data_IF_690818438687
#
_entry.id   IF_690818438687
#
_cell.length_a   1.000
_cell.length_b   1.000
_cell.length_c   1.000
_cell.angle_alpha   90.00
_cell.angle_beta   90.00
_cell.angle_gamma   90.00
#
_symmetry.space_group_name_H-M   'P 1'
#
loop_
_entity.id
_entity.type
_entity.pdbx_description
1 polymer ?
#
# COMPACT_ATOMS: atom_id res chain seq x y z
N UNK A 1 -9.07 -11.06 12.28
CA UNK A 1 -8.36 -11.85 12.27
C UNK A 1 -9.29 -13.46 12.44
N UNK A 2 -9.61 -13.89 13.65
CA UNK A 2 -10.00 -15.10 14.27
C UNK A 2 -11.31 -15.91 12.94
N UNK A 3 -12.00 -14.87 12.67
CA UNK A 3 -13.27 -15.29 11.77
C UNK A 3 -12.69 -15.52 10.50
N UNK A 4 -11.56 -14.65 9.36
CA UNK A 4 -10.98 -15.33 8.19
C UNK A 4 -10.67 -16.93 8.47
N UNK A 5 -9.90 -17.31 9.71
CA UNK A 5 -9.20 -18.76 9.40
C UNK A 5 -10.61 -19.63 9.29
N UNK A 6 -11.48 -19.44 9.60
CA UNK A 6 -12.54 -20.43 9.07
C UNK A 6 -12.47 -21.09 8.01
N UNK A 7 -12.34 -20.24 7.01
CA UNK A 7 -12.20 -20.66 5.63
C UNK A 7 -10.55 -21.09 4.89
N UNK A 8 -9.59 -21.29 5.72
CA UNK A 8 -8.47 -22.03 5.44
C UNK A 8 -8.84 -23.50 5.03
N UNK A 9 -8.66 -24.12 3.92
CA UNK A 9 -8.58 -25.27 3.98
C UNK A 9 -7.18 -26.02 4.80
N UNK A 10 -7.42 -26.98 5.34
CA UNK A 10 -5.90 -27.39 5.71
C UNK A 10 -5.46 -28.29 4.56
N UNK A 11 -4.45 -27.15 3.99
CA UNK A 11 -3.71 -27.29 3.14
C UNK A 11 -1.82 -26.88 4.35
N UNK A 12 -0.90 -27.77 3.94
CA UNK A 12 0.12 -27.64 4.51
C UNK A 12 1.07 -26.87 4.34
N UNK A 13 0.76 -25.92 3.46
CA UNK A 13 1.90 -24.96 2.88
C UNK A 13 0.66 -23.56 2.21
N UNK A 14 -0.04 -23.22 3.36
CA UNK A 14 -0.20 -21.74 3.07
C UNK A 14 0.63 -20.96 3.49
N UNK A 15 1.42 -20.19 2.80
CA UNK A 15 2.58 -18.79 2.65
C UNK A 15 1.56 -17.80 2.99
N UNK A 16 0.88 -17.23 4.63
CA UNK A 16 0.61 -16.24 4.90
C UNK A 16 1.28 -15.23 4.84
N UNK A 17 1.64 -14.91 3.92
CA UNK A 17 2.70 -13.94 3.81
C UNK A 17 1.84 -11.94 4.06
N UNK A 18 1.28 -12.29 5.00
CA UNK A 18 0.60 -10.68 5.68
C UNK A 18 2.37 -9.88 6.08
N UNK A 19 2.06 -9.10 5.35
CA UNK A 19 3.28 -8.03 4.71
C UNK A 19 3.49 -7.22 5.89
N UNK A 20 3.18 -7.61 7.43
CA UNK A 20 3.70 -6.21 8.53
C UNK A 20 3.94 -6.72 9.49
N UNK A 21 4.15 -8.31 9.77
CA UNK A 21 3.72 -9.05 11.15
C UNK A 21 5.51 -9.00 10.84
N UNK A 22 6.69 -9.18 12.46
CA UNK A 22 7.75 -9.67 13.04
C UNK A 22 7.34 -11.10 13.30
N UNK A 23 8.09 -11.80 12.81
CA UNK A 23 8.31 -13.01 13.40
C UNK A 23 7.76 -13.24 14.58
N UNK A 24 8.13 -12.19 15.65
CA UNK A 24 7.56 -12.46 17.15
C UNK A 24 5.91 -12.01 17.15
N UNK A 25 5.51 -11.26 16.50
CA UNK A 25 4.14 -11.14 16.23
C UNK A 25 3.42 -12.76 15.51
N UNK A 26 3.88 -12.99 15.02
CA UNK A 26 3.48 -14.35 13.86
C UNK A 26 3.46 -15.33 15.10
N UNK A 27 4.46 -15.43 16.09
CA UNK A 27 4.70 -16.88 16.72
C UNK A 27 3.57 -16.66 17.63
N UNK A 28 3.45 -15.16 18.44
CA UNK A 28 2.25 -14.90 19.64
C UNK A 28 0.51 -15.08 18.45
N UNK A 29 0.65 -15.10 17.55
CA UNK A 29 -0.42 -15.14 16.95
C UNK A 29 -0.64 -16.89 16.58
N UNK A 30 -0.02 -17.69 16.57
CA UNK A 30 0.85 -19.45 16.30
C UNK A 30 -0.35 -19.49 16.85
N UNK A 31 0.33 -19.04 18.69
CA UNK A 31 -0.12 -19.86 19.89
C UNK A 31 -1.38 -19.09 19.68
N UNK A 32 -2.22 -18.77 19.31
CA UNK A 32 -3.46 -18.15 19.63
C UNK A 32 -4.42 -18.82 18.51
N UNK A 33 -3.74 -19.42 17.22
CA UNK A 33 -4.15 -20.64 16.13
C UNK A 33 -4.12 -21.87 16.57
N UNK A 34 -3.27 -22.15 17.46
CA UNK A 34 -2.71 -23.93 18.09
C UNK A 34 -3.92 -23.63 19.04
N UNK A 35 -4.50 -22.83 19.91
CA UNK A 35 -5.06 -23.05 20.71
C UNK A 35 -6.60 -22.85 20.05
N UNK A 36 -7.00 -22.31 19.36
CA UNK A 36 -7.83 -22.69 18.60
C UNK A 36 -8.17 -24.04 17.86
N UNK A 37 -7.10 -24.73 17.26
CA UNK A 37 -6.67 -25.76 16.90
C UNK A 37 -7.13 -26.87 17.38
N UNK A 38 -6.33 -26.83 18.90
CA UNK A 38 -7.08 -27.75 20.02
C UNK A 38 -8.28 -27.59 20.28
N UNK A 39 -8.90 -26.66 20.75
CA UNK A 39 -10.18 -26.26 20.93
C UNK A 39 -11.13 -25.11 20.32
N UNK A 40 -11.43 -26.57 19.24
CA UNK A 40 -12.04 -25.33 18.14
C UNK A 40 -13.57 -24.50 19.01
N UNK A 41 -13.55 -23.38 18.97
CA UNK A 41 -14.74 -22.73 19.44
C UNK A 41 -16.00 -22.65 18.54
N UNK A 42 -17.05 -23.01 19.06
CA UNK A 42 -17.94 -23.80 18.76
C UNK A 42 -19.38 -22.60 18.87
N UNK A 43 -19.58 -21.17 19.10
CA UNK A 43 -19.93 -20.07 18.77
C UNK A 43 -19.34 -18.65 18.48
N UNK A 44 -19.93 -17.93 17.65
CA UNK A 44 -18.99 -16.19 17.95
C UNK A 44 -18.93 -15.83 19.00
N UNK A 45 -19.57 -15.82 19.59
CA UNK A 45 -19.93 -15.66 21.24
C UNK A 45 -18.14 -16.15 21.96
N UNK A 46 -17.80 -17.35 21.84
CA UNK A 46 -16.32 -17.96 22.50
C UNK A 46 -15.30 -17.46 21.86
N UNK A 47 -15.40 -17.42 20.14
CA UNK A 47 -14.81 -16.63 19.51
C UNK A 47 -14.17 -14.63 20.23
N UNK A 48 -14.94 -14.11 20.01
CA UNK A 48 -15.37 -12.89 20.72
C UNK A 48 -14.77 -12.65 21.88
N UNK A 49 -14.62 -13.70 22.90
CA UNK A 49 -14.40 -13.82 24.07
C UNK A 49 -12.64 -14.38 23.85
N UNK A 50 -12.72 -15.05 23.09
CA UNK A 50 -11.30 -15.35 23.17
C UNK A 50 -10.31 -14.20 22.40
N UNK A 51 -10.85 -13.70 21.14
CA UNK A 51 -9.94 -12.22 20.96
C UNK A 51 -9.73 -11.12 21.82
N UNK A 52 -11.08 -11.06 22.62
CA UNK A 52 -10.74 -10.33 23.87
C UNK A 52 -9.64 -10.89 24.73
N UNK A 53 -9.75 -11.98 25.58
CA UNK A 53 -8.30 -12.65 26.02
C UNK A 53 -7.12 -12.35 25.22
N UNK A 54 -7.14 -12.52 23.97
CA UNK A 54 -5.64 -11.77 24.08
C UNK A 54 -5.72 -10.66 23.08
N UNK A 55 -6.45 -9.55 23.59
CA UNK A 55 -6.26 -8.05 23.34
C UNK A 55 -5.76 -7.92 24.63
N UNK A 56 -6.27 -8.32 25.92
CA UNK A 56 -5.67 -8.25 27.10
C UNK A 56 -4.25 -8.36 27.45
N UNK A 57 -3.92 -9.24 26.95
CA UNK A 57 -3.05 -9.57 27.12
C UNK A 57 -1.55 -8.62 26.10
N UNK A 58 -2.02 -8.43 25.35
CA UNK A 58 -1.40 -7.23 24.61
C UNK A 58 -1.38 -5.58 25.36
N UNK A 59 -2.56 -5.35 26.00
CA UNK A 59 -3.04 -4.18 26.30
C UNK A 59 -3.14 -4.16 28.04
N UNK A 60 -3.58 -3.67 28.64
CA UNK A 60 -4.06 -3.36 29.94
C UNK A 60 -5.64 -4.13 29.86
N UNK A 61 -6.49 -5.16 30.74
CA UNK A 61 -7.60 -5.61 30.65
C UNK A 61 -8.86 -4.33 30.28
N UNK A 62 -8.54 -3.17 30.67
CA UNK A 62 -9.94 -1.84 30.53
C UNK A 62 -9.55 -1.75 29.16
N UNK A 63 -8.38 -2.20 28.31
CA UNK A 63 -8.01 -1.09 26.96
C UNK A 63 -8.09 -2.27 26.15
N UNK A 64 -8.79 -3.82 26.50
CA UNK A 64 -8.71 -4.88 25.68
C UNK A 64 -9.86 -4.52 24.75
N UNK A 65 -11.10 -3.85 24.75
CA UNK A 65 -12.20 -3.76 23.96
C UNK A 65 -11.96 -2.42 22.76
N UNK A 66 -10.94 -1.49 23.39
CA UNK A 66 -10.62 -0.57 22.40
C UNK A 66 -9.57 -1.09 21.42
N UNK A 67 -8.91 -2.10 22.03
CA UNK A 67 -8.01 -3.03 21.11
C UNK A 67 -8.41 -3.98 19.64
N UNK A 68 -9.54 -4.03 20.48
CA UNK A 68 -10.46 -5.47 19.36
C UNK A 68 -11.12 -3.95 18.53
N UNK A 69 -11.66 -2.67 18.95
CA UNK A 69 -12.54 -2.04 17.77
C UNK A 69 -11.06 -1.46 16.69
N UNK A 70 -10.02 -1.66 17.39
CA UNK A 70 -8.66 -1.41 16.30
C UNK A 70 -8.94 -2.19 15.51
N UNK A 71 -8.48 -3.47 15.53
CA UNK A 71 -8.62 -4.66 14.61
C UNK A 71 -9.62 -4.57 14.40
N UNK A 72 -10.87 -4.20 14.27
CA UNK A 72 -12.38 -4.35 13.20
C UNK A 72 -12.15 -3.19 12.11
N UNK A 73 -11.32 -2.11 12.93
CA UNK A 73 -11.19 -0.93 11.54
C UNK A 73 -10.07 -2.00 10.67
N UNK A 74 -8.79 -2.32 11.37
CA UNK A 74 -7.59 -2.89 10.00
C UNK A 74 -8.48 -3.69 8.92
N UNK A 75 -9.40 -4.90 9.61
CA UNK A 75 -10.01 -5.71 9.00
C UNK A 75 -11.10 -5.16 7.63
N UNK A 76 -12.18 -3.93 8.38
CA UNK A 76 -12.78 -3.78 7.44
C UNK A 76 -11.86 -2.69 6.34
N UNK A 77 -10.75 -1.83 6.62
CA UNK A 77 -10.22 -1.38 5.77
C UNK A 77 -9.21 -2.56 4.73
N UNK A 78 -9.27 -3.58 4.60
CA UNK A 78 -8.73 -4.51 4.47
C UNK A 78 -9.80 -5.35 3.52
N UNK A 79 -11.15 -5.27 4.05
CA UNK A 79 -11.71 -6.04 3.19
C UNK A 79 -12.55 -4.83 2.14
N UNK A 80 -12.83 -3.63 2.23
CA UNK A 80 -12.64 -2.38 1.19
C UNK A 80 -12.22 -2.69 -0.42
N UNK A 81 -10.89 -2.91 0.35
CA UNK A 81 -10.11 -3.48 -0.81
C UNK A 81 -10.03 -4.91 -1.87
N UNK A 82 -10.00 -5.45 -0.87
CA UNK A 82 -10.66 -7.13 -1.44
C UNK A 82 -11.73 -6.96 -1.85
N UNK A 83 -12.99 -6.74 -1.52
CA UNK A 83 -14.25 -6.50 -2.27
C UNK A 83 -14.05 -5.97 -3.64
N UNK A 84 -13.30 -5.09 -3.84
CA UNK A 84 -12.97 -5.24 -5.62
C UNK A 84 -12.74 -6.30 -6.43
N UNK A 85 -12.44 -7.52 -6.54
CA UNK A 85 -12.78 -8.51 -6.57
C UNK A 85 -10.97 -9.45 -6.53
N UNK A 86 -10.62 -10.38 -7.35
CA UNK A 86 -9.57 -11.10 -6.94
C UNK A 86 -8.29 -10.16 -7.17
N UNK A 87 -7.99 -9.29 -8.62
CA UNK A 87 -7.38 -8.52 -8.99
C UNK A 87 -6.48 -7.46 -7.94
N UNK A 88 -7.54 -6.84 -7.02
CA UNK A 88 -6.85 -5.94 -5.88
C UNK A 88 -6.21 -6.89 -5.10
N UNK A 89 -5.80 -7.64 -4.66
CA UNK A 89 -4.96 -8.40 -3.92
C UNK A 89 -3.28 -8.44 -4.67
N UNK A 90 -3.53 -7.92 -6.21
CA UNK A 90 -2.03 -7.84 -6.75
C UNK A 90 -2.23 -6.20 -6.53
N UNK A 91 -3.13 -5.05 -6.08
CA UNK A 91 -2.85 -4.21 -5.77
C UNK A 91 -2.16 -3.84 -3.82
N UNK A 92 -2.63 -4.46 -3.22
CA UNK A 92 -2.16 -4.63 -2.04
C UNK A 92 -1.12 -5.74 -1.77
N UNK A 93 -0.56 -6.50 -2.69
CA UNK A 93 0.14 -7.44 -2.51
C UNK A 93 1.56 -6.78 -2.95
N UNK A 94 2.27 -7.65 -3.32
CA UNK A 94 3.97 -7.50 -3.73
C UNK A 94 4.60 -6.22 -4.71
N UNK A 95 3.26 -6.46 -5.27
CA UNK A 95 3.61 -5.45 -6.71
C UNK A 95 3.15 -3.82 -6.36
N UNK A 96 2.36 -3.58 -5.52
CA UNK A 96 1.80 -2.23 -4.79
C UNK A 96 3.02 -1.96 -3.63
N UNK A 97 4.03 -2.64 -3.13
CA UNK A 97 4.35 -2.69 -2.32
C UNK A 97 5.75 -2.21 -3.10
N UNK A 98 6.00 -2.84 -4.59
CA UNK A 98 7.05 -1.84 -5.52
C UNK A 98 6.81 -0.75 -6.14
N UNK A 99 5.60 -0.18 -5.95
CA UNK A 99 5.77 1.30 -6.43
C UNK A 99 5.81 1.95 -5.35
N UNK A 100 6.20 1.79 -4.14
CA UNK A 100 6.11 2.50 -3.15
C UNK A 100 7.34 3.41 -3.34
N UNK A 101 8.77 2.31 -4.36
CA UNK A 101 9.68 3.16 -4.81
C UNK A 101 10.07 3.79 -6.12
N UNK A 102 8.55 3.70 -6.71
CA UNK A 102 8.66 3.59 -8.34
C UNK A 102 8.55 5.36 -8.39
N UNK A 103 9.06 6.28 -9.19
CA UNK A 103 8.89 7.33 -9.26
C UNK A 103 7.66 7.67 -10.38
N UNK A 104 6.85 8.58 -9.85
CA UNK A 104 6.06 9.35 -10.92
C UNK A 104 6.46 10.24 -11.92
N UNK A 105 6.60 9.73 -13.19
CA UNK A 105 7.25 10.96 -13.95
C UNK A 105 6.30 10.86 -15.25
N UNK A 106 6.01 11.88 -16.09
CA UNK A 106 5.16 11.77 -16.95
C UNK A 106 6.05 11.02 -18.85
N UNK A 107 7.20 11.24 -18.18
CA UNK A 107 7.55 11.01 -19.87
C UNK A 107 8.92 9.66 -19.76
N UNK A 108 8.46 8.20 -18.69
CA UNK A 108 9.45 7.06 -18.52
C UNK A 108 10.54 7.09 -19.38
N UNK A 109 10.12 7.25 -21.03
CA UNK A 109 11.12 6.53 -22.00
C UNK A 109 11.93 8.05 -21.87
N UNK A 110 12.33 9.36 -21.92
CA UNK A 110 13.09 10.11 -21.54
C UNK A 110 13.70 10.52 -20.71
N UNK A 111 13.81 9.65 -19.42
CA UNK A 111 14.86 9.48 -18.57
C UNK A 111 15.89 9.63 -18.55
N UNK A 112 17.06 9.79 -18.14
CA UNK A 112 18.84 9.55 -18.50
C UNK A 112 19.77 8.35 -18.56
N UNK A 113 20.24 7.87 -18.43
CA UNK A 113 20.66 6.56 -18.62
C UNK A 113 20.93 5.75 -17.70
N UNK A 114 21.18 7.36 -16.21
CA UNK A 114 20.95 6.61 -14.97
C UNK A 114 19.49 6.55 -14.30
N UNK A 115 18.33 7.49 -14.89
CA UNK A 115 17.11 7.01 -14.20
C UNK A 115 16.86 6.18 -14.65
N UNK A 116 16.55 5.46 -15.83
CA UNK A 116 16.66 4.60 -16.89
C UNK A 116 16.84 3.18 -16.10
N UNK A 117 18.53 3.16 -15.65
CA UNK A 117 18.93 1.93 -15.07
C UNK A 117 17.86 1.85 -13.58
N UNK A 118 18.11 2.89 -12.67
CA UNK A 118 17.12 2.69 -12.05
C UNK A 118 15.03 2.59 -12.01
N UNK A 119 15.11 2.82 -13.12
CA UNK A 119 13.35 2.45 -13.35
C UNK A 119 13.34 1.39 -14.04
N UNK A 120 14.53 0.59 -14.29
CA UNK A 120 14.25 -0.59 -15.08
C UNK A 120 13.56 -1.92 -14.01
N UNK A 121 13.70 -1.37 -13.04
CA UNK A 121 13.72 -2.81 -11.70
C UNK A 121 12.08 -2.75 -11.96
N UNK A 122 11.41 -1.64 -12.10
CA UNK A 122 9.98 -1.39 -12.38
C UNK A 122 9.23 -1.76 -13.50
N UNK A 123 9.85 -2.67 -14.64
CA UNK A 123 9.16 -3.13 -15.74
C UNK A 123 9.12 -4.56 -15.57
N UNK A 124 8.28 -5.63 -16.29
CA UNK A 124 8.27 -6.52 -16.67
C UNK A 124 9.37 -6.83 -18.01
N UNK A 125 9.70 -7.93 -17.58
CA UNK A 125 10.78 -8.53 -18.93
C UNK A 125 9.78 -9.38 -19.72
N UNK A 126 9.82 -8.73 -21.04
CA UNK A 126 9.26 -9.47 -21.88
C UNK A 126 9.91 -9.33 -23.08
N UNK A 127 9.28 -10.14 -24.08
CA UNK A 127 10.14 -10.35 -25.35
C UNK A 127 10.91 -9.22 -26.00
N UNK A 128 10.34 -8.43 -25.61
CA UNK A 128 10.75 -7.11 -26.58
C UNK A 128 10.81 -5.69 -25.81
N UNK A 129 11.75 -5.22 -26.02
CA UNK A 129 11.14 -3.62 -25.29
C UNK A 129 10.09 -2.90 -25.52
N UNK A 130 9.31 -3.15 -26.39
CA UNK A 130 8.23 -2.69 -26.46
C UNK A 130 6.95 -3.54 -25.98
N UNK A 131 7.08 -4.87 -25.35
CA UNK A 131 6.35 -5.47 -24.63
C UNK A 131 6.53 -5.28 -23.45
N UNK A 132 7.69 -4.45 -22.59
CA UNK A 132 8.02 -4.57 -21.43
C UNK A 132 6.86 -3.73 -20.53
N UNK A 133 6.06 -4.67 -20.20
CA UNK A 133 4.91 -3.93 -19.26
C UNK A 133 5.56 -2.77 -18.70
N UNK A 134 5.31 -1.97 -18.33
CA UNK A 134 5.73 -1.26 -17.08
C UNK A 134 4.46 -1.67 -15.91
N UNK A 135 4.66 -1.64 -15.08
CA UNK A 135 4.20 -2.05 -13.55
C UNK A 135 3.07 -0.88 -13.07
N UNK A 136 2.85 -0.01 -14.06
CA UNK A 136 1.76 0.96 -14.19
C UNK A 136 0.77 0.50 -15.10
N UNK A 137 1.35 0.06 -15.90
CA UNK A 137 0.40 -0.46 -17.18
C UNK A 137 -0.69 -1.24 -16.96
N UNK A 138 -2.00 -1.12 -16.12
CA UNK A 138 -2.89 -1.73 -15.31
C UNK A 138 -3.60 -2.15 -16.65
N UNK A 139 -3.47 -2.58 -17.91
CA UNK A 139 -4.58 -2.97 -18.70
C UNK A 139 -4.72 -4.41 -18.65
N UNK A 140 -4.08 -4.88 -18.05
CA UNK A 140 -4.36 -6.48 -17.26
C UNK A 140 -5.74 -6.25 -16.38
N UNK A 141 -5.71 -5.18 -16.00
CA UNK A 141 -6.98 -5.05 -14.76
C UNK A 141 -7.76 -4.51 -15.22
N UNK A 142 -8.66 -4.98 -15.66
CA UNK A 142 -9.69 -4.05 -16.27
C UNK A 142 -10.68 -3.61 -15.24
N UNK A 143 -11.04 -3.62 -13.78
CA UNK A 143 -11.56 -3.16 -12.33
C UNK A 143 -10.84 -1.86 -12.42
N UNK A 144 -9.11 -1.35 -12.60
CA UNK A 144 -8.95 0.01 -12.11
C UNK A 144 -8.30 0.33 -13.80
N UNK A 145 -8.76 0.06 -14.40
CA UNK A 145 -7.87 0.44 -15.80
C UNK A 145 -9.22 1.67 -15.92
N UNK A 146 -8.84 2.37 -16.74
CA UNK A 146 -9.12 4.07 -17.19
C UNK A 146 -10.05 4.46 -16.38
N UNK A 147 -10.57 5.21 -16.39
CA UNK A 147 -11.76 6.88 -15.51
C UNK A 147 -12.36 5.45 -14.48
N UNK A 148 -13.48 4.62 -14.71
CA UNK A 148 -14.01 4.38 -13.94
C UNK A 148 -13.67 3.62 -13.10
N UNK A 149 -12.78 2.62 -13.38
CA UNK A 149 -11.66 1.33 -12.93
C UNK A 149 -10.70 2.62 -11.74
N UNK A 150 -10.54 3.53 -12.20
CA UNK A 150 -9.61 4.42 -11.34
C UNK A 150 -10.55 5.01 -10.23
N UNK A 151 -11.59 5.34 -10.42
CA UNK A 151 -12.56 6.14 -9.80
C UNK A 151 -12.71 5.19 -8.60
N UNK A 152 -12.99 3.80 -9.04
CA UNK A 152 -13.48 2.71 -7.96
C UNK A 152 -12.23 2.42 -7.01
N UNK A 153 -11.57 2.50 -7.43
CA UNK A 153 -10.03 2.00 -6.68
C UNK A 153 -9.87 3.11 -5.82
N UNK A 154 -9.74 4.62 -6.74
CA UNK A 154 -9.95 5.75 -5.43
C UNK A 154 -10.60 5.12 -4.15
N UNK A 155 -11.94 5.54 -4.38
CA UNK A 155 -12.88 5.37 -3.25
C UNK A 155 -12.82 3.82 -2.32
N UNK A 156 -12.41 2.89 -2.80
CA UNK A 156 -11.97 1.68 -1.64
C UNK A 156 -10.86 2.07 -0.89
N UNK A 157 -9.47 2.64 -1.72
CA UNK A 157 -8.40 3.12 -0.85
C UNK A 157 -8.99 4.10 0.16
N UNK A 158 -9.67 4.99 -0.19
CA UNK A 158 -10.04 6.54 0.68
C UNK A 158 -11.10 5.72 1.95
N UNK A 159 -11.87 5.07 1.61
CA UNK A 159 -12.33 3.95 2.72
C UNK A 159 -11.50 3.25 4.09
N UNK A 160 -10.64 2.48 2.76
CA UNK A 160 -9.41 1.78 3.74
C UNK A 160 -8.77 2.69 4.49
N UNK A 161 -8.21 4.08 3.91
CA UNK A 161 -7.58 5.34 4.21
C UNK A 161 -8.11 5.55 5.85
N UNK A 162 -9.15 5.76 5.65
CA UNK A 162 -10.45 6.45 6.74
C UNK A 162 -10.31 5.46 8.07
N UNK A 163 -10.19 4.41 7.09
CA UNK A 163 -10.19 3.14 8.43
C UNK A 163 -9.43 3.13 9.44
N UNK A 164 -7.75 3.16 8.60
CA UNK A 164 -6.25 3.21 8.95
C UNK A 164 -5.95 4.27 9.70
N UNK A 165 -6.69 5.57 9.41
CA UNK A 165 -6.42 6.62 10.26
C UNK A 165 -7.16 6.69 11.13
N UNK A 166 -7.95 6.19 11.69
CA UNK A 166 -9.22 6.27 12.79
C UNK A 166 -8.24 5.20 13.74
N UNK A 167 -8.02 4.04 13.25
CA UNK A 167 -7.44 3.01 14.22
C UNK A 167 -6.01 3.36 14.71
N UNK A 168 -5.11 4.30 14.03
CA UNK A 168 -3.79 4.80 14.51
C UNK A 168 -4.38 5.93 15.22
N UNK A 169 -5.69 6.41 15.45
CA UNK A 169 -6.00 7.30 16.38
C UNK A 169 -6.12 6.33 17.89
N UNK A 170 -7.21 5.70 17.68
CA UNK A 170 -7.34 5.04 18.55
C UNK A 170 -6.19 4.44 19.42
N UNK A 171 -5.06 3.45 18.63
CA UNK A 171 -4.01 3.22 19.53
C UNK A 171 -3.24 4.29 20.12
N UNK A 172 -3.32 5.40 19.41
CA UNK A 172 -2.53 6.41 20.46
C UNK A 172 -3.32 6.65 21.32
N UNK A 173 -4.59 6.94 22.13
CA UNK A 173 -5.25 6.94 22.60
C UNK A 173 -4.90 5.76 23.51
N UNK A 174 -5.31 4.43 23.77
CA UNK A 174 -4.34 3.41 24.20
C UNK A 174 -3.30 3.29 24.56
N UNK A 175 -2.03 3.90 24.06
CA UNK A 175 -0.69 3.61 23.84
C UNK A 175 -0.85 5.08 25.54
N UNK A 176 -1.50 6.04 25.57
CA UNK A 176 -1.98 7.08 26.53
C UNK A 176 -2.00 6.75 28.15
N UNK A 177 -2.92 5.45 27.92
CA UNK A 177 -3.37 4.79 29.20
C UNK A 177 -2.55 3.96 29.49
N UNK A 178 -1.48 3.14 28.53
CA UNK A 178 -0.97 2.37 29.46
C UNK A 178 0.53 2.77 30.41
N UNK A 179 0.55 2.14 31.50
CA UNK A 179 1.48 1.99 32.60
C UNK A 179 2.72 0.75 32.23
N UNK A 180 2.47 -0.07 31.43
CA UNK A 180 3.37 -1.14 31.48
C UNK A 180 3.87 -0.79 30.05
N UNK A 181 5.41 -0.51 30.89
CA UNK A 181 6.59 0.02 29.32
C UNK A 181 6.46 -1.16 27.77
N UNK A 182 6.52 -2.58 28.24
CA UNK A 182 6.42 -3.29 27.10
C UNK A 182 5.21 -3.70 26.24
N UNK A 183 3.73 -3.40 26.94
CA UNK A 183 2.64 -3.09 26.11
C UNK A 183 3.05 -1.89 25.34
N UNK A 184 3.23 -0.84 25.81
CA UNK A 184 3.45 0.63 25.58
C UNK A 184 4.57 0.28 24.18
N UNK A 185 5.26 0.07 24.18
CA UNK A 185 5.86 -0.46 23.09
C UNK A 185 5.83 -1.18 22.29
N UNK A 186 4.97 -2.80 22.41
CA UNK A 186 4.07 -3.19 21.24
C UNK A 186 2.82 -2.31 20.85
N UNK A 187 2.55 -1.46 21.26
CA UNK A 187 1.26 -0.60 20.63
C UNK A 187 1.80 0.47 19.85
N UNK A 188 3.12 1.47 20.42
CA UNK A 188 3.76 1.97 19.70
C UNK A 188 4.39 1.17 18.19
N UNK A 189 4.65 0.26 18.34
CA UNK A 189 5.26 -0.97 16.97
C UNK A 189 3.85 -0.84 16.35
N UNK A 190 2.65 -1.41 16.93
CA UNK A 190 1.66 -1.09 16.03
C UNK A 190 1.17 -0.02 15.05
N UNK A 191 1.09 1.40 15.61
CA UNK A 191 0.89 2.66 15.29
C UNK A 191 2.25 3.02 14.10
N UNK A 192 3.27 2.76 14.57
CA UNK A 192 4.13 2.98 13.25
C UNK A 192 3.67 2.11 11.89
N UNK A 193 3.67 1.31 12.44
CA UNK A 193 3.28 0.05 11.18
C UNK A 193 1.73 0.42 10.20
N UNK A 194 0.71 1.10 11.14
CA UNK A 194 -0.20 1.73 10.58
C UNK A 194 -0.12 2.76 9.80
N UNK A 195 1.04 3.76 9.97
CA UNK A 195 1.35 4.91 9.59
C UNK A 195 2.18 4.43 8.20
N UNK A 196 2.79 3.62 8.46
CA UNK A 196 3.36 3.20 6.90
C UNK A 196 2.41 2.71 6.20
N UNK A 197 1.57 1.79 6.62
CA UNK A 197 0.70 1.15 5.93
C UNK A 197 -0.58 2.18 4.95
N UNK A 198 -0.55 3.48 5.77
CA UNK A 198 -0.96 4.49 5.03
C UNK A 198 -0.08 5.04 3.74
N UNK A 199 1.17 5.30 4.25
CA UNK A 199 1.63 5.93 3.32
C UNK A 199 2.07 4.82 1.93
N UNK A 200 1.77 3.67 1.82
CA UNK A 200 1.65 2.28 0.92
C UNK A 200 -0.21 2.21 0.23
N UNK A 201 -0.97 3.09 0.74
CA UNK A 201 -2.17 3.04 0.46
C UNK A 201 -1.94 4.47 -0.14
N UNK A 202 -1.43 5.14 0.51
CA UNK A 202 -1.57 6.69 -0.36
C UNK A 202 -0.86 6.18 -2.02
N UNK A 203 0.25 5.69 -1.55
CA UNK A 203 0.93 5.65 -2.85
C UNK A 203 0.14 5.34 -3.76
N UNK A 204 -0.48 3.63 -3.71
CA UNK A 204 -1.35 3.40 -4.43
C UNK A 204 -2.33 3.88 -5.42
N UNK A 205 -2.60 4.88 -4.25
CA UNK A 205 -4.02 6.00 -4.99
C UNK A 205 -3.40 6.57 -5.95
N UNK A 206 -2.20 7.64 -5.51
CA UNK A 206 -1.26 8.41 -6.16
C UNK A 206 -0.86 7.93 -7.35
N UNK A 207 -0.61 6.51 -7.82
CA UNK A 207 -0.09 5.75 -8.70
C UNK A 207 -1.14 6.28 -9.82
N UNK A 208 -2.68 4.70 -9.59
CA UNK A 208 -3.66 4.59 -10.00
C UNK A 208 -4.00 6.27 -10.73
N UNK A 209 -4.25 7.19 -9.85
CA UNK A 209 -4.66 8.58 -10.32
C UNK A 209 -3.65 9.04 -11.50
N UNK A 210 -2.38 8.82 -10.77
CA UNK A 210 -1.36 9.58 -12.11
C UNK A 210 -1.42 8.97 -13.45
N UNK A 211 -2.16 7.62 -13.09
CA UNK A 211 -1.57 7.08 -14.53
C UNK A 211 -3.06 7.00 -15.19
N UNK A 212 -3.97 7.27 -14.59
CA UNK A 212 -5.72 7.82 -15.23
C UNK A 212 -5.51 8.89 -16.31
N UNK A 213 -4.79 10.23 -15.06
CA UNK A 213 -4.53 11.61 -15.79
C UNK A 213 -3.24 10.86 -17.12
N UNK A 214 -2.29 10.07 -17.02
CA UNK A 214 -1.67 9.92 -18.32
C UNK A 214 -2.35 9.30 -19.55
N UNK A 215 -3.10 8.49 -19.16
CA UNK A 215 -4.14 7.75 -20.07
C UNK A 215 -5.17 8.71 -20.64
N UNK A 216 -5.99 9.59 -19.92
CA UNK A 216 -6.70 10.56 -20.26
C UNK A 216 -5.89 11.62 -21.34
N UNK A 217 -4.67 11.77 -21.28
CA UNK A 217 -4.25 12.70 -22.09
C UNK A 217 -3.11 12.23 -23.29
N UNK A 218 -3.70 10.80 -23.47
CA UNK A 218 -2.76 10.39 -24.87
C UNK A 218 -3.78 10.28 -26.13
N UNK A 219 -3.63 11.54 -26.76
CA UNK A 219 -4.54 11.50 -27.96
C UNK A 219 -4.24 10.79 -28.93
N UNK A 220 -3.18 10.54 -29.20
CA UNK A 220 -2.77 9.26 -30.17
C UNK A 220 -3.52 7.95 -30.66
N UNK A 221 -3.78 7.74 -29.32
CA UNK A 221 -4.58 6.01 -28.88
C UNK A 221 -5.91 6.68 -27.82
N UNK A 222 -6.84 7.67 -28.26
CA UNK A 222 -7.61 7.57 -27.83
C UNK A 222 -8.72 6.54 -27.11
N UNK A 223 -8.72 6.10 -25.83
CA UNK A 223 -9.46 5.03 -25.24
C UNK A 223 -10.87 5.74 -25.83
N UNK A 224 -12.17 4.59 -25.09
CA UNK A 224 -13.65 5.01 -25.06
C UNK A 224 -13.79 5.91 -24.15
N UNK A 225 -13.33 5.63 -22.90
CA UNK A 225 -13.24 6.51 -21.71
C UNK A 225 -12.91 8.18 -22.06
N UNK A 226 -11.91 8.23 -22.81
CA UNK A 226 -10.91 9.56 -22.93
C UNK A 226 -12.07 10.18 -23.95
N UNK A 227 -12.90 9.80 -24.74
CA UNK A 227 -14.11 10.61 -25.14
C UNK A 227 -15.34 11.26 -24.54
N UNK A 228 -15.72 9.94 -23.66
CA UNK A 228 -16.41 10.10 -22.77
C UNK A 228 -16.65 11.21 -21.56
N UNK A 229 -15.25 11.18 -21.07
CA UNK A 229 -14.78 11.85 -19.78
C UNK A 229 -13.22 12.55 -20.36
N UNK A 230 -13.54 13.55 -21.37
CA UNK A 230 -12.64 14.24 -21.66
C UNK A 230 -11.95 15.60 -20.18
N UNK A 231 -10.62 15.65 -20.16
CA UNK A 231 -9.80 16.83 -19.04
C UNK A 231 -9.70 17.72 -19.76
N UNK A 232 -10.09 18.39 -19.24
CA UNK A 232 -9.44 20.37 -19.90
C UNK A 232 -7.72 20.44 -19.32
N UNK A 233 -6.87 20.79 -20.32
CA UNK A 233 -5.42 20.95 -19.95
C UNK A 233 -5.23 21.25 -19.05
N UNK A 234 -6.04 22.65 -19.17
CA UNK A 234 -5.73 23.57 -17.45
C UNK A 234 -6.14 22.50 -16.04
N UNK A 235 -7.06 21.86 -16.19
CA UNK A 235 -7.29 21.11 -15.34
C UNK A 235 -6.53 19.62 -15.38
N UNK A 236 -5.77 19.02 -16.24
CA UNK A 236 -5.51 18.35 -16.28
C UNK A 236 -4.13 18.50 -15.60
N UNK A 237 -3.46 20.16 -15.98
CA UNK A 237 -1.61 20.27 -15.38
C UNK A 237 -2.14 20.55 -13.68
N UNK A 238 -3.02 20.90 -13.24
CA UNK A 238 -3.89 21.20 -11.64
C UNK A 238 -3.77 19.45 -11.31
N UNK A 239 -4.80 18.69 -11.73
CA UNK A 239 -4.37 17.57 -11.13
C UNK A 239 -2.90 16.58 -10.90
N UNK A 240 -2.43 16.51 -12.22
CA UNK A 240 -1.09 16.17 -12.33
C UNK A 240 0.03 16.65 -10.87
N UNK A 241 -0.38 18.32 -11.16
CA UNK A 241 0.91 18.81 -10.09
C UNK A 241 0.30 18.18 -8.56
N UNK A 242 -0.63 18.16 -8.27
CA UNK A 242 -1.65 17.93 -7.03
C UNK A 242 -1.33 16.48 -6.63
N UNK A 243 -1.18 15.84 -7.26
CA UNK A 243 -1.02 13.84 -7.52
C UNK A 243 0.62 14.17 -6.84
N UNK A 244 1.31 14.49 -8.29
CA UNK A 244 2.97 13.97 -7.71
C UNK A 244 3.38 15.20 -6.30
N UNK A 245 2.81 16.40 -6.17
CA UNK A 245 2.88 16.85 -5.13
C UNK A 245 2.80 16.08 -3.51
N UNK A 246 1.48 15.43 -3.79
CA UNK A 246 1.05 14.21 -2.67
C UNK A 246 1.82 13.69 -2.57
N UNK A 247 2.45 13.13 -3.90
CA UNK A 247 3.55 11.86 -3.47
C UNK A 247 4.49 11.97 -3.39
N UNK A 248 5.11 12.98 -3.31
CA UNK A 248 6.78 13.67 -2.88
C UNK A 248 6.01 13.38 -1.15
N UNK A 249 5.18 14.34 -0.66
CA UNK A 249 5.20 14.29 0.84
C UNK A 249 4.96 13.17 1.49
N UNK A 250 4.00 12.53 0.61
CA UNK A 250 3.49 11.01 1.33
C UNK A 250 5.08 10.38 0.77
N UNK A 251 6.15 10.29 0.60
CA UNK A 251 7.31 9.36 0.17
C UNK A 251 8.34 10.43 1.65
N UNK A 252 8.33 11.63 1.36
CA UNK A 252 8.92 12.17 2.49
C UNK A 252 8.75 11.76 4.43
N UNK A 253 7.30 11.73 4.12
CA UNK A 253 6.64 10.84 5.30
C UNK A 253 6.86 9.70 5.71
N UNK A 254 7.24 8.92 4.61
CA UNK A 254 7.76 7.59 5.04
C UNK A 254 8.98 6.93 4.79
N UNK A 255 9.94 8.11 4.53
CA UNK A 255 11.19 8.44 5.02
C UNK A 255 11.62 8.83 6.37
N UNK A 256 10.99 9.93 6.87
CA UNK A 256 11.04 9.92 8.51
C UNK A 256 10.59 9.18 9.11
N UNK A 257 9.23 8.61 9.09
CA UNK A 257 8.96 7.18 9.72
C UNK A 257 10.25 5.86 9.83
N UNK A 258 10.46 5.65 8.36
CA UNK A 258 11.56 4.59 8.77
C UNK A 258 13.06 5.23 9.06
N UNK A 259 13.09 6.37 9.18
CA UNK A 259 14.75 7.07 9.89
C UNK A 259 14.14 6.80 11.28
N UNK A 260 13.19 7.42 12.30
CA UNK A 260 12.30 7.67 13.28
C UNK A 260 12.86 6.48 14.32
N UNK A 261 13.10 5.09 13.55
CA UNK A 261 12.66 3.89 14.20
C UNK A 261 13.78 2.79 14.08
N UNK A 262 14.32 1.97 14.75
CA UNK A 262 14.81 0.70 14.58
C UNK A 262 14.02 -0.51 14.17
N UNK A 263 12.77 -0.54 14.76
CA UNK A 263 11.93 -1.60 14.07
C UNK A 263 11.49 -1.57 12.89
N UNK A 264 11.63 -2.66 12.20
CA UNK A 264 11.28 -3.18 10.54
C UNK A 264 10.22 -2.96 10.72
N UNK A 265 9.72 -1.83 9.57
CA UNK A 265 8.17 -1.60 9.38
C UNK A 265 8.00 -1.75 8.12
N UNK A 266 9.05 -2.45 7.23
CA UNK A 266 8.75 -2.94 6.28
C UNK A 266 9.87 -4.00 5.57
N UNK A 267 8.92 -4.85 5.15
CA UNK A 267 9.94 -6.44 4.55
C UNK A 267 10.88 -5.48 3.38
N UNK A 268 12.09 -6.25 3.74
CA UNK A 268 12.86 -5.79 2.38
C UNK A 268 13.67 -7.28 1.97
N UNK A 269 14.61 -7.52 0.80
CA UNK A 269 15.42 -8.11 0.34
C UNK A 269 16.66 -8.42 1.57
N UNK A 270 16.77 -9.72 1.93
CA UNK A 270 17.99 -9.71 2.26
C UNK A 270 19.79 -8.95 1.60
N UNK A 271 19.36 -9.06 0.57
CA UNK A 271 20.72 -8.33 -0.24
C UNK A 271 20.35 -7.87 -1.03
N UNK A 272 21.18 -6.89 -1.99
CA UNK A 272 20.51 -5.56 -2.76
C UNK A 272 20.37 -7.10 -4.99
N UNK A 273 21.05 -7.82 -4.10
CA UNK A 273 21.34 -9.45 -5.51
C UNK A 273 19.43 -9.90 -5.55
N UNK A 274 19.00 -10.39 -4.45
CA UNK A 274 17.11 -10.48 -4.06
C UNK A 274 16.39 -9.23 -4.38
N UNK A 275 16.89 -7.74 -4.31
CA UNK A 275 15.55 -6.87 -5.12
C UNK A 275 15.41 -7.45 -6.43
N UNK A 276 13.98 -7.16 -7.02
CA UNK A 276 13.26 -7.40 -8.18
C UNK A 276 12.64 -7.18 -8.08
N UNK A 277 11.55 -7.34 -9.45
CA UNK A 277 10.09 -6.34 -9.50
C UNK A 277 9.47 -6.72 -8.41
N UNK A 278 9.41 -7.34 -7.60
CA UNK A 278 8.13 -8.21 -6.86
C UNK A 278 9.06 -7.72 -4.87
N UNK A 279 10.81 -7.43 -4.80
CA UNK A 279 10.99 -7.54 -3.79
C UNK A 279 11.98 -6.26 -3.60
N UNK A 280 11.58 -5.32 -2.20
CA UNK A 280 12.26 -3.79 -2.09
C UNK A 280 13.55 -4.51 -2.12
N UNK A 281 14.63 -3.70 -2.22
CA UNK A 281 16.18 -3.50 -1.96
C UNK A 281 15.72 -3.19 -0.20
N UNK A 282 17.21 -3.60 0.24
CA UNK A 282 17.18 -3.52 1.60
C UNK A 282 17.88 -2.13 1.99
N UNK A 283 17.71 -1.46 1.05
CA UNK A 283 18.41 0.46 0.54
C UNK A 283 17.06 1.13 0.74
N UNK A 284 15.86 0.60 1.08
CA UNK A 284 14.82 1.41 0.67
C UNK A 284 14.94 2.87 1.06
N UNK A 285 15.87 3.30 2.22
CA UNK A 285 15.77 4.61 2.10
C UNK A 285 16.08 5.66 1.27
N UNK A 286 17.39 5.10 0.49
CA UNK A 286 18.18 5.51 -0.70
C UNK A 286 17.26 5.55 -1.72
N UNK A 287 16.29 4.25 -1.98
CA UNK A 287 15.55 4.78 -3.21
C UNK A 287 14.31 5.61 -3.16
N UNK A 288 13.88 5.74 -1.81
CA UNK A 288 13.06 6.67 -2.07
C UNK A 288 13.31 8.14 -2.00
N UNK A 289 14.49 8.33 -1.68
CA UNK A 289 15.14 9.63 -1.45
C UNK A 289 15.37 10.06 -3.32
N UNK A 290 15.78 8.82 -4.01
CA UNK A 290 16.12 8.51 -5.26
C UNK A 290 14.85 8.83 -6.13
N UNK A 291 13.60 8.13 -5.65
CA UNK A 291 12.12 8.71 -6.31
C UNK A 291 11.82 9.93 -6.31
N UNK A 292 11.76 10.91 -5.04
CA UNK A 292 11.81 12.36 -4.63
C UNK A 292 12.87 12.74 -5.67
N UNK A 293 14.01 12.74 -5.60
CA UNK A 293 14.90 13.27 -6.40
C UNK A 293 14.33 13.54 -8.16
N UNK A 294 14.19 12.18 -8.82
CA UNK A 294 13.67 12.40 -9.88
C UNK A 294 12.24 12.55 -10.02
N UNK A 295 11.48 13.05 -8.91
CA UNK A 295 9.86 13.27 -9.19
C UNK A 295 10.36 15.13 -9.20
N UNK A 296 11.14 15.51 -8.73
CA UNK A 296 11.45 17.26 -8.16
C UNK A 296 12.14 17.77 -9.44
N UNK A 297 12.88 16.76 -9.77
CA UNK A 297 13.72 17.09 -11.15
C UNK A 297 12.95 17.49 -12.58
N UNK A 298 11.63 16.06 -12.40
CA UNK A 298 10.95 15.59 -13.99
C UNK A 298 9.50 16.86 -13.67
N UNK A 299 9.07 17.25 -12.08
CA UNK A 299 7.82 17.83 -11.95
C UNK A 299 7.19 18.83 -13.21
N UNK A 300 8.46 19.83 -13.44
CA UNK A 300 7.88 20.61 -15.00
C UNK A 300 7.81 19.80 -15.90
N UNK A 301 7.81 18.55 -16.44
CA UNK A 301 7.64 17.81 -17.77
C UNK A 301 6.34 17.88 -18.02
N UNK A 302 5.41 17.92 -16.69
CA UNK A 302 3.81 17.75 -16.70
C UNK A 302 3.34 18.64 -17.75
N UNK A 303 4.19 19.79 -18.18
CA UNK A 303 3.56 20.91 -18.61
C UNK A 303 3.90 20.89 -20.17
N UNK A 304 4.70 19.61 -21.04
CA UNK A 304 4.66 18.91 -22.36
C UNK A 304 3.43 18.48 -22.98
N UNK A 305 2.63 17.50 -21.93
CA UNK A 305 1.39 16.96 -21.86
C UNK A 305 0.39 17.85 -22.21
N UNK A 306 0.33 19.60 -21.37
CA UNK A 306 -0.78 20.40 -22.00
C UNK A 306 -0.31 21.19 -23.47
N UNK A 307 1.20 21.09 -23.75
CA UNK A 307 1.42 21.42 -24.89
C UNK A 307 1.08 20.85 -26.10
N UNK A 308 1.26 19.54 -26.14
CA UNK A 308 0.79 18.45 -27.57
C UNK A 308 -0.53 18.53 -27.71
N UNK A 309 -1.24 19.56 -26.61
CA UNK A 309 -2.63 19.14 -26.94
C UNK A 309 -3.00 20.51 -27.45
N UNK A 310 -2.68 21.50 -27.98
CA UNK A 310 -2.90 22.39 -28.55
C UNK A 310 -1.66 23.01 -29.89
N UNK A 311 -1.33 21.98 -30.27
CA UNK A 311 -0.68 21.59 -31.85
C UNK A 311 -1.72 20.31 -32.94
#
# INVERSE_FOLDING_TARGET
VAVQLQHIPKQDNVDLSFVFLSVEDFLEQFDLIEQYNQHPLSSIVDKIQAARRFAAKQVEEENADQLMEVWEKIYKAVHEIVSLGPDPIMLVGTINERWITRPLVPFPMELTAEEKDYYRKFQFQANSEQEAADLMNLQGFEMINGYSGSLLATWALNQSLGQIESAVSDVLQIQKKLNNKNQAQKIESLRLRLKTLICFYKNAKHTIQYQDILDRTDYENPTIEQNIYPMDGDQLLREIQIVTRNEIDNTNELIALLESTKIPLVKTAASMEEEDVFNIGPNIIEQLKKKVSIMLKRQLEVRRLYKRRQG
#
